data_IF_575580062167
#
_entry.id   IF_575580062167
#
_cell.length_a   1.000
_cell.length_b   1.000
_cell.length_c   1.000
_cell.angle_alpha   90.00
_cell.angle_beta   90.00
_cell.angle_gamma   90.00
#
_symmetry.space_group_name_H-M   'P 1'
#
loop_
_entity.id
_entity.type
_entity.pdbx_description
1 polymer ?
#
# COMPACT_ATOMS: atom_id res chain seq x y z
N UNK A 1 15.92 -22.25 41.09
CA UNK A 1 16.49 -21.97 39.89
C UNK A 1 15.51 -22.81 38.85
N UNK A 2 14.11 -22.68 38.57
CA UNK A 2 13.00 -23.24 37.37
C UNK A 2 13.10 -22.38 35.95
N UNK A 3 13.66 -23.89 35.72
CA UNK A 3 13.84 -23.03 34.19
C UNK A 3 12.54 -23.25 33.01
N UNK A 4 11.65 -22.31 32.87
CA UNK A 4 10.57 -22.19 32.43
C UNK A 4 11.12 -22.71 30.72
N UNK A 5 10.71 -23.95 29.93
CA UNK A 5 10.39 -24.12 28.65
C UNK A 5 9.55 -23.62 28.16
N UNK A 6 9.54 -22.33 27.48
CA UNK A 6 8.15 -22.13 26.75
C UNK A 6 8.07 -22.92 25.29
N UNK A 7 7.18 -23.69 25.00
CA UNK A 7 6.99 -24.33 24.12
C UNK A 7 6.15 -23.21 23.04
N UNK A 8 6.37 -23.20 21.91
CA UNK A 8 5.83 -22.15 20.68
C UNK A 8 4.73 -23.12 20.16
N UNK A 9 3.27 -22.74 20.35
CA UNK A 9 3.21 -23.42 19.81
C UNK A 9 2.28 -23.22 17.99
N UNK A 10 2.99 -24.14 17.00
CA UNK A 10 2.59 -23.00 15.68
C UNK A 10 1.48 -23.92 15.28
N UNK A 11 0.30 -22.72 15.33
CA UNK A 11 -0.95 -23.05 14.57
C UNK A 11 -1.09 -22.80 13.23
N UNK A 12 -0.69 -24.03 12.67
CA UNK A 12 -1.07 -24.46 10.80
C UNK A 12 -2.48 -24.67 11.36
N UNK A 13 -3.35 -23.38 10.83
CA UNK A 13 -4.87 -23.30 10.59
C UNK A 13 -5.03 -23.06 9.44
N UNK A 14 -4.27 -24.29 8.32
CA UNK A 14 -4.60 -24.13 7.01
C UNK A 14 -5.76 -25.46 6.32
N UNK A 15 -6.98 -24.34 6.85
CA UNK A 15 -8.54 -25.17 5.89
C UNK A 15 -8.36 -25.51 4.86
N UNK A 16 -8.38 -26.90 4.23
CA UNK A 16 -8.31 -27.25 2.93
C UNK A 16 -9.45 -27.73 2.26
N UNK A 17 -9.44 -26.17 1.70
CA UNK A 17 -10.82 -26.78 0.86
C UNK A 17 -11.07 -27.97 0.26
N UNK A 18 -12.21 -28.71 0.29
CA UNK A 18 -12.18 -29.90 -0.29
C UNK A 18 -12.03 -29.83 -1.87
N UNK A 19 -10.60 -29.64 -2.44
CA UNK A 19 -10.93 -29.58 -3.90
C UNK A 19 -11.81 -31.06 -4.49
N UNK A 20 -13.40 -30.44 -4.90
CA UNK A 20 -13.70 -31.28 -5.88
C UNK A 20 -12.94 -31.30 -7.40
N UNK A 21 -12.99 -32.44 -7.88
CA UNK A 21 -12.30 -33.11 -8.91
C UNK A 21 -13.24 -32.20 -10.16
N UNK A 22 -12.64 -31.01 -10.54
CA UNK A 22 -12.85 -30.29 -11.93
C UNK A 22 -12.22 -31.62 -12.53
N UNK A 23 -12.67 -32.51 -13.31
CA UNK A 23 -12.44 -33.34 -14.90
C UNK A 23 -11.99 -32.54 -15.60
N UNK A 24 -12.72 -30.88 -15.82
CA UNK A 24 -12.05 -30.46 -17.39
C UNK A 24 -11.47 -29.64 -17.15
N UNK A 25 -10.15 -30.49 -16.93
CA UNK A 25 -8.84 -29.77 -17.04
C UNK A 25 -8.30 -29.07 -18.14
N UNK A 26 -8.59 -27.61 -18.29
CA UNK A 26 -7.82 -26.68 -19.29
C UNK A 26 -6.77 -26.70 -18.75
N UNK A 27 -5.49 -27.16 -18.92
CA UNK A 27 -4.16 -27.03 -18.62
C UNK A 27 -4.00 -25.81 -18.88
N UNK A 28 -4.08 -24.58 -17.56
CA UNK A 28 -3.26 -23.42 -17.77
C UNK A 28 -2.26 -23.19 -19.01
N UNK A 29 -2.18 -23.15 -19.99
CA UNK A 29 -0.91 -22.50 -21.03
C UNK A 29 -0.03 -21.45 -20.30
N UNK A 30 1.11 -22.01 -19.22
CA UNK A 30 1.71 -21.18 -18.81
C UNK A 30 2.55 -20.64 -19.81
N UNK A 31 2.08 -20.35 -20.60
CA UNK A 31 2.39 -20.05 -22.03
C UNK A 31 2.06 -18.28 -21.81
N UNK A 32 1.06 -18.16 -21.30
CA UNK A 32 0.03 -17.09 -21.28
C UNK A 32 0.35 -16.29 -20.20
N UNK A 33 1.26 -14.70 -20.32
CA UNK A 33 1.69 -14.18 -19.42
C UNK A 33 0.64 -13.63 -18.76
N UNK A 34 -0.91 -13.40 -19.20
CA UNK A 34 -2.26 -13.42 -18.56
C UNK A 34 -2.82 -14.06 -17.53
N UNK A 35 -2.99 -14.25 -16.42
CA UNK A 35 -3.13 -14.85 -15.39
C UNK A 35 -4.25 -14.48 -14.34
N UNK A 36 -5.68 -15.01 -15.06
CA UNK A 36 -6.34 -15.29 -14.21
C UNK A 36 -6.64 -15.84 -13.35
N UNK A 37 -6.96 -15.30 -12.10
CA UNK A 37 -7.25 -15.83 -10.89
C UNK A 37 -8.39 -16.22 -10.21
N UNK A 38 -9.01 -17.08 -10.59
CA UNK A 38 -10.31 -17.56 -9.73
C UNK A 38 -10.36 -18.43 -8.85
N UNK A 39 -11.43 -18.74 -7.72
CA UNK A 39 -11.78 -20.09 -7.38
C UNK A 39 -11.84 -21.47 -8.01
N UNK A 40 -11.46 -21.48 -8.88
CA UNK A 40 -11.82 -22.68 -9.70
C UNK A 40 -10.62 -23.08 -10.96
N UNK A 41 -9.52 -21.86 -10.74
CA UNK A 41 -8.12 -22.46 -11.19
C UNK A 41 -6.97 -22.24 -10.44
N UNK A 42 -7.27 -21.36 -9.47
CA UNK A 42 -6.14 -20.81 -8.26
C UNK A 42 -5.31 -22.02 -8.48
N UNK A 43 -5.14 -23.68 -8.08
CA UNK A 43 -4.26 -24.36 -7.63
C UNK A 43 -3.72 -24.72 -9.20
N UNK A 44 -4.13 -24.33 -10.57
CA UNK A 44 -3.32 -24.53 -11.90
C UNK A 44 -2.55 -23.14 -11.74
N UNK A 45 -2.89 -22.45 -11.41
CA UNK A 45 -2.00 -20.97 -11.49
C UNK A 45 -1.19 -20.45 -10.56
N UNK A 46 -0.88 -21.09 -9.17
CA UNK A 46 -0.04 -21.03 -8.46
C UNK A 46 1.05 -22.25 -8.91
N UNK A 47 0.73 -23.23 -9.06
CA UNK A 47 1.64 -24.26 -9.74
C UNK A 47 2.36 -24.06 -11.10
N UNK A 48 1.75 -22.93 -11.91
CA UNK A 48 2.47 -22.34 -12.89
C UNK A 48 3.64 -21.36 -12.23
N UNK A 49 3.03 -20.32 -11.75
CA UNK A 49 3.94 -19.44 -11.11
C UNK A 49 5.40 -19.94 -10.74
N UNK A 50 4.92 -21.33 -9.71
CA UNK A 50 5.95 -21.60 -8.75
C UNK A 50 6.77 -22.43 -9.87
N UNK A 51 6.44 -23.32 -11.14
CA UNK A 51 7.35 -23.73 -11.88
C UNK A 51 8.00 -22.87 -12.66
N UNK A 52 7.61 -21.37 -12.77
CA UNK A 52 8.44 -20.62 -13.61
C UNK A 52 8.46 -19.80 -12.83
N UNK A 53 9.19 -19.21 -12.37
CA UNK A 53 8.99 -17.96 -10.91
C UNK A 53 9.69 -16.50 -11.62
N UNK A 54 10.12 -16.66 -13.18
CA UNK A 54 11.05 -15.96 -13.96
C UNK A 54 10.58 -15.73 -15.49
N UNK A 55 9.34 -15.97 -15.65
CA UNK A 55 9.23 -16.02 -17.29
C UNK A 55 9.95 -15.17 -17.99
N UNK A 56 10.13 -15.26 -19.60
CA UNK A 56 10.89 -14.40 -20.44
C UNK A 56 9.97 -13.00 -20.31
N UNK A 57 8.88 -12.73 -20.08
CA UNK A 57 7.40 -11.69 -19.99
C UNK A 57 6.82 -12.18 -18.32
N UNK A 58 7.05 -11.18 -18.03
CA UNK A 58 6.58 -11.15 -16.16
C UNK A 58 5.07 -11.09 -16.70
N UNK A 59 4.82 -11.98 -15.81
CA UNK A 59 3.29 -12.14 -15.10
C UNK A 59 2.33 -11.11 -14.87
N UNK A 60 1.15 -10.57 -15.97
CA UNK A 60 0.03 -10.07 -15.51
C UNK A 60 -1.11 -10.94 -15.04
N UNK A 61 -0.98 -10.83 -13.15
CA UNK A 61 -1.77 -11.30 -12.62
C UNK A 61 -3.52 -10.30 -12.39
N UNK A 62 -4.44 -10.67 -12.97
CA UNK A 62 -5.96 -10.21 -13.15
C UNK A 62 -6.46 -11.53 -11.75
N UNK A 63 -6.84 -10.72 -11.11
CA UNK A 63 -7.53 -11.37 -9.98
C UNK A 63 -9.14 -11.14 -10.05
N UNK A 64 -9.76 -12.29 -10.01
CA UNK A 64 -11.34 -11.93 -10.56
C UNK A 64 -11.96 -11.89 -9.46
N UNK A 65 -13.43 -11.23 -9.35
CA UNK A 65 -14.13 -10.89 -9.06
C UNK A 65 -14.59 -12.09 -8.18
N UNK A 66 -14.80 -13.38 -8.71
CA UNK A 66 -15.18 -14.91 -8.13
C UNK A 66 -14.38 -15.21 -7.25
N UNK A 67 -13.34 -15.02 -7.18
CA UNK A 67 -12.33 -15.24 -5.99
C UNK A 67 -12.68 -14.81 -4.78
N UNK A 68 -12.70 -15.57 -3.46
CA UNK A 68 -13.41 -15.64 -2.30
C UNK A 68 -12.06 -16.02 -1.19
N UNK A 69 -11.87 -14.95 -0.40
CA UNK A 69 -11.08 -15.51 0.69
C UNK A 69 -9.89 -15.22 0.80
N UNK A 70 -8.47 -15.96 0.87
CA UNK A 70 -7.45 -15.20 1.50
C UNK A 70 -6.68 -15.87 0.16
N UNK A 71 -5.48 -14.93 -0.52
CA UNK A 71 -5.15 -15.76 -1.55
C UNK A 71 -3.25 -15.07 -1.18
N UNK A 72 -2.42 -16.18 -1.28
CA UNK A 72 -1.06 -15.95 -1.58
C UNK A 72 -0.53 -16.41 -2.61
N UNK A 73 0.23 -15.82 -3.18
CA UNK A 73 1.41 -16.23 -4.18
C UNK A 73 2.48 -16.15 -4.41
N UNK A 74 2.94 -16.91 -3.75
CA UNK A 74 4.37 -17.22 -3.31
C UNK A 74 5.08 -17.22 -4.67
N UNK A 75 6.79 -17.20 -4.83
CA UNK A 75 7.32 -17.42 -6.03
C UNK A 75 7.33 -16.65 -7.02
N UNK A 76 6.26 -15.68 -7.12
CA UNK A 76 6.22 -14.71 -8.13
C UNK A 76 7.44 -13.45 -7.53
N UNK A 77 8.61 -13.49 -8.77
CA UNK A 77 9.47 -12.49 -8.69
C UNK A 77 8.99 -11.16 -9.10
N UNK A 78 8.72 -11.07 -10.10
CA UNK A 78 8.33 -10.06 -11.23
C UNK A 78 7.21 -10.22 -11.85
N UNK A 79 6.37 -8.94 -11.54
CA UNK A 79 5.03 -8.74 -12.04
C UNK A 79 5.19 -8.14 -13.72
N UNK A 80 4.42 -8.15 -14.54
CA UNK A 80 4.05 -6.85 -15.19
C UNK A 80 3.10 -5.85 -14.68
N UNK A 81 1.98 -6.48 -13.97
CA UNK A 81 1.26 -6.19 -13.53
C UNK A 81 0.39 -6.98 -12.51
N UNK A 82 -0.29 -6.32 -11.15
CA UNK A 82 -1.01 -7.14 -10.54
C UNK A 82 -2.60 -6.07 -10.54
N UNK A 83 -3.49 -6.60 -11.12
CA UNK A 83 -4.51 -5.95 -11.46
C UNK A 83 -6.15 -6.92 -10.39
N UNK A 84 -6.40 -6.13 -9.87
CA UNK A 84 -7.81 -6.13 -9.29
C UNK A 84 -8.93 -4.71 -9.80
N UNK A 85 -9.34 -4.87 -10.83
CA UNK A 85 -10.73 -4.17 -11.12
C UNK A 85 -11.98 -4.39 -11.12
N UNK A 86 -13.05 -3.85 -10.48
CA UNK A 86 -14.49 -4.22 -10.79
C UNK A 86 -15.04 -2.75 -10.93
N UNK A 87 -15.63 -2.43 -11.68
CA UNK A 87 -16.31 -1.47 -11.79
C UNK A 87 -17.97 -1.06 -10.92
N UNK A 88 -18.07 -2.92 -10.74
CA UNK A 88 -19.90 -2.86 -10.11
C UNK A 88 -19.92 -3.56 -8.56
N UNK A 89 -18.65 -4.59 -8.47
CA UNK A 89 -19.05 -5.04 -7.03
C UNK A 89 -17.99 -5.20 -6.23
N UNK A 90 -18.28 -5.74 -5.14
CA UNK A 90 -17.37 -5.96 -3.81
C UNK A 90 -16.63 -6.98 -4.05
N UNK A 91 -15.46 -6.89 -3.70
CA UNK A 91 -14.52 -7.70 -3.74
C UNK A 91 -14.80 -8.68 -2.47
N UNK A 92 -14.64 -9.91 -2.30
CA UNK A 92 -14.56 -11.22 -1.34
C UNK A 92 -13.22 -11.32 -0.91
N UNK A 93 -12.04 -11.08 -1.40
CA UNK A 93 -10.79 -11.57 -0.89
C UNK A 93 -10.76 -10.41 0.39
N UNK A 94 -9.92 -11.83 0.94
CA UNK A 94 -10.01 -10.67 2.96
C UNK A 94 -8.41 -10.48 2.97
N UNK A 95 -7.61 -11.37 2.07
CA UNK A 95 -6.54 -11.06 2.48
C UNK A 95 -5.30 -11.21 0.94
N UNK A 96 -3.97 -10.32 0.64
CA UNK A 96 -3.30 -10.85 -0.77
C UNK A 96 -2.16 -10.43 0.43
N UNK A 97 -1.44 -11.94 -0.33
CA UNK A 97 0.26 -12.10 0.46
C UNK A 97 1.31 -12.24 -0.90
N UNK A 98 2.05 -11.49 -0.81
CA UNK A 98 3.20 -11.28 -2.33
C UNK A 98 4.58 -11.65 -1.29
N UNK A 99 4.96 -13.09 -0.52
CA UNK A 99 5.67 -12.58 -0.01
C UNK A 99 7.42 -12.47 -0.90
N UNK A 100 7.50 -12.95 -1.96
CA UNK A 100 8.64 -12.89 -2.74
C UNK A 100 8.88 -11.99 -4.22
N UNK A 101 7.66 -11.30 -4.04
CA UNK A 101 7.46 -10.16 -5.27
C UNK A 101 8.26 -9.21 -4.70
N UNK A 102 9.19 -8.52 -5.74
CA UNK A 102 10.51 -7.74 -5.83
C UNK A 102 9.77 -6.30 -6.59
N UNK A 103 9.17 -6.69 -7.96
CA UNK A 103 9.08 -5.73 -8.94
C UNK A 103 7.82 -5.44 -9.42
N UNK A 104 7.58 -4.98 -10.24
CA UNK A 104 5.93 -4.55 -11.28
C UNK A 104 6.51 -3.74 -12.06
N UNK A 105 6.92 -4.45 -13.37
CA UNK A 105 7.64 -3.39 -14.32
C UNK A 105 6.90 -2.45 -15.55
N UNK A 106 5.43 -3.24 -16.04
CA UNK A 106 4.79 -2.67 -16.41
C UNK A 106 3.87 -1.23 -15.94
N UNK A 107 2.45 -1.60 -15.97
CA UNK A 107 1.47 -0.54 -15.66
C UNK A 107 0.77 0.20 -13.81
N UNK A 108 1.33 -0.69 -13.30
CA UNK A 108 1.51 -0.95 -11.73
C UNK A 108 0.15 -2.03 -10.82
N UNK A 109 0.24 -1.42 -9.63
CA UNK A 109 -0.24 -2.27 -8.68
C UNK A 109 -1.51 -1.74 -8.47
N UNK A 110 -2.90 -2.53 -9.17
CA UNK A 110 -4.16 -1.73 -8.79
C UNK A 110 -5.07 -2.71 -7.97
N UNK A 111 -5.55 -1.96 -6.94
CA UNK A 111 -6.61 -2.69 -6.01
C UNK A 111 -8.12 -1.81 -6.08
N UNK A 112 -8.86 -2.28 -6.93
CA UNK A 112 -10.37 -1.55 -6.85
C UNK A 112 -11.60 -2.31 -6.19
N UNK A 113 -12.63 -1.63 -4.95
CA UNK A 113 -13.77 -1.84 -4.62
C UNK A 113 -13.43 -3.31 -3.56
N UNK A 114 -12.26 -3.34 -3.20
CA UNK A 114 -11.45 -4.36 -2.04
C UNK A 114 -12.28 -4.38 -0.96
N UNK A 115 -13.44 -4.38 -0.77
CA UNK A 115 -14.26 -4.28 0.70
C UNK A 115 -13.94 -4.81 2.01
N UNK A 116 -13.54 -5.83 0.82
CA UNK A 116 -13.04 -7.14 2.53
C UNK A 116 -11.42 -7.21 2.49
N UNK A 117 -10.83 -6.33 1.65
CA UNK A 117 -9.44 -6.84 2.17
C UNK A 117 -9.09 -6.09 2.93
N UNK A 118 -8.73 -7.14 4.48
CA UNK A 118 -8.11 -6.45 5.80
C UNK A 118 -6.45 -6.65 6.08
N UNK A 119 -5.44 -7.57 4.69
CA UNK A 119 -4.48 -7.49 4.60
C UNK A 119 -3.55 -7.66 3.75
N UNK A 120 -2.64 -7.12 3.71
CA UNK A 120 -1.82 -6.97 2.08
C UNK A 120 -0.67 -6.58 2.65
N UNK A 121 0.47 -7.83 2.11
CA UNK A 121 1.72 -7.84 2.54
C UNK A 121 2.58 -7.80 0.80
N UNK A 122 3.29 -7.06 1.01
CA UNK A 122 4.26 -7.61 -0.17
C UNK A 122 5.74 -6.65 0.56
N UNK A 123 6.19 -8.06 1.35
CA UNK A 123 7.29 -7.24 2.36
C UNK A 123 8.80 -6.64 1.45
N UNK A 124 8.70 -7.79 0.05
CA UNK A 124 10.27 -7.49 -0.53
C UNK A 124 10.10 -6.31 -1.92
N UNK A 125 8.19 -5.74 -2.32
CA UNK A 125 8.10 -4.92 -3.05
C UNK A 125 9.08 -3.90 -2.60
N UNK A 126 10.26 -3.62 -4.07
CA UNK A 126 11.18 -2.55 -4.10
C UNK A 126 10.54 -1.34 -5.46
N UNK A 127 10.44 -2.00 -6.71
CA UNK A 127 9.88 -0.84 -7.63
C UNK A 127 8.60 -1.57 -8.60
N UNK A 128 7.73 -0.23 -8.45
CA UNK A 128 6.77 0.00 -9.44
C UNK A 128 7.24 0.66 -10.45
N UNK A 129 7.06 0.11 -11.46
CA UNK A 129 7.16 1.22 -12.70
C UNK A 129 5.91 2.08 -13.14
N UNK A 130 4.95 1.55 -12.78
CA UNK A 130 3.62 1.99 -12.66
C UNK A 130 2.80 2.98 -11.74
N UNK A 131 1.95 2.58 -11.07
CA UNK A 131 1.38 3.73 -9.99
C UNK A 131 1.35 2.51 -8.58
N UNK A 132 0.93 3.18 -7.45
CA UNK A 132 0.35 1.98 -6.66
C UNK A 132 -1.36 2.20 -6.32
N UNK A 133 -1.92 2.23 -6.45
CA UNK A 133 -3.44 2.16 -6.33
C UNK A 133 -4.24 1.25 -5.55
N UNK A 134 -5.15 2.20 -4.72
CA UNK A 134 -5.49 0.87 -3.94
C UNK A 134 -6.59 1.70 -3.60
N UNK A 135 -7.93 1.44 -4.09
CA UNK A 135 -9.05 1.58 -3.19
C UNK A 135 -9.88 0.74 -2.72
N UNK A 136 -9.80 0.76 -1.48
CA UNK A 136 -10.22 0.25 -0.11
C UNK A 136 -11.86 1.17 0.95
N UNK A 137 -12.25 1.69 -0.06
CA UNK A 137 -13.55 2.21 0.18
C UNK A 137 -14.77 1.45 0.71
N UNK A 138 -15.34 1.50 1.76
CA UNK A 138 -16.39 0.39 2.08
C UNK A 138 -15.61 -0.78 2.84
N UNK A 139 -14.26 -0.34 2.78
CA UNK A 139 -13.76 -1.82 3.47
C UNK A 139 -13.25 -1.86 4.76
N UNK A 140 -12.80 -2.39 5.69
CA UNK A 140 -12.53 -2.55 7.14
C UNK A 140 -11.31 -1.79 6.97
N UNK A 141 -10.89 -1.22 8.21
CA UNK A 141 -9.65 -0.69 8.79
C UNK A 141 -8.41 -1.30 8.83
N UNK A 142 -7.85 -1.09 7.60
CA UNK A 142 -6.35 -1.34 7.13
C UNK A 142 -5.12 -0.85 7.68
N UNK A 143 -4.08 -1.47 7.30
CA UNK A 143 -2.55 -1.10 7.76
C UNK A 143 -1.65 -1.66 6.26
N UNK A 144 -1.19 -0.77 5.61
CA UNK A 144 -0.13 -0.54 4.71
C UNK A 144 1.07 -0.20 5.20
N UNK A 145 1.90 -1.62 4.94
CA UNK A 145 3.68 -1.51 4.99
C UNK A 145 4.34 -2.11 4.00
N UNK A 146 4.87 -1.39 3.20
CA UNK A 146 5.59 -1.74 2.38
C UNK A 146 7.46 -1.63 2.48
N UNK A 147 8.37 -2.37 3.50
CA UNK A 147 9.30 -1.99 4.15
C UNK A 147 10.36 -1.50 2.71
N UNK A 148 10.26 -2.45 2.07
CA UNK A 148 11.12 -2.65 1.12
C UNK A 148 10.96 -1.51 -0.27
N UNK A 149 9.97 -0.83 -0.05
CA UNK A 149 9.34 -0.36 -1.56
C UNK A 149 10.26 0.90 -1.32
N UNK A 150 11.34 1.38 -2.80
CA UNK A 150 12.21 2.46 -2.99
C UNK A 150 11.47 3.07 -3.98
N UNK A 151 10.76 3.00 -4.67
CA UNK A 151 10.59 3.37 -6.17
C UNK A 151 9.10 2.91 -6.51
N UNK A 152 8.22 3.94 -7.15
CA UNK A 152 7.07 4.23 -7.54
C UNK A 152 6.58 5.20 -8.45
N UNK A 153 7.43 5.18 -9.71
CA UNK A 153 7.52 5.87 -10.68
C UNK A 153 5.92 7.11 -11.29
N UNK A 154 4.94 6.40 -11.10
CA UNK A 154 3.90 6.80 -11.78
C UNK A 154 3.16 7.52 -10.43
N UNK A 155 3.33 7.12 -9.08
CA UNK A 155 2.53 7.71 -8.13
C UNK A 155 1.69 7.04 -7.01
N UNK A 156 1.82 7.13 -5.89
CA UNK A 156 1.11 6.40 -5.36
C UNK A 156 -0.51 6.80 -4.73
N UNK A 157 -1.33 6.23 -4.76
CA UNK A 157 -3.06 6.66 -4.71
C UNK A 157 -3.81 5.61 -3.64
N UNK A 158 -4.15 6.38 -2.43
CA UNK A 158 -4.86 5.42 -1.62
C UNK A 158 -6.37 5.93 -1.24
N UNK A 159 -6.91 5.53 -1.25
CA UNK A 159 -8.74 5.53 -1.03
C UNK A 159 -8.93 4.49 0.38
N UNK A 160 -9.70 4.79 1.29
CA UNK A 160 -10.36 3.42 1.71
C UNK A 160 -10.32 4.19 3.46
N UNK A 161 -10.47 3.25 4.38
CA UNK A 161 -10.64 3.32 6.42
C UNK A 161 -9.06 3.25 6.23
N UNK A 162 -8.19 3.96 5.91
CA UNK A 162 -6.63 3.63 6.48
C UNK A 162 -6.34 4.43 7.95
N UNK A 163 -6.61 3.59 9.17
CA UNK A 163 -6.20 3.48 10.59
C UNK A 163 -6.66 2.36 11.11
N UNK A 164 -6.13 1.09 11.29
CA UNK A 164 -6.08 0.17 11.81
C UNK A 164 -5.64 0.57 13.37
N UNK A 165 -6.72 1.57 14.01
CA UNK A 165 -6.75 1.80 15.54
C UNK A 165 -6.17 -0.02 16.20
N UNK A 166 -4.79 -0.07 16.75
CA UNK A 166 -4.43 -0.92 17.49
C UNK A 166 -4.40 -0.38 18.91
N UNK A 167 -5.84 -0.99 19.31
CA UNK A 167 -5.54 -0.61 20.99
C UNK A 167 -4.41 -0.95 21.46
N UNK A 168 -3.17 -0.40 21.85
CA UNK A 168 -2.09 -1.10 22.71
C UNK A 168 -2.45 -0.50 23.94
N UNK A 169 -3.18 -1.52 24.80
CA UNK A 169 -2.87 -1.45 25.99
C UNK A 169 -2.10 -2.16 26.29
N UNK A 170 -1.10 -1.39 26.69
CA UNK A 170 0.50 -1.62 27.19
C UNK A 170 1.88 -2.82 26.07
N UNK A 171 2.32 -1.93 25.27
CA UNK A 171 3.92 -2.45 25.42
C UNK A 171 4.58 -0.92 25.11
N UNK A 172 5.53 -0.70 25.65
CA UNK A 172 7.02 0.00 25.85
C UNK A 172 7.33 -0.26 24.68
N UNK A 173 7.68 0.82 23.56
CA UNK A 173 9.16 0.67 23.11
C UNK A 173 9.21 -0.12 21.17
N UNK A 174 9.19 0.90 20.28
CA UNK A 174 9.09 0.69 18.91
C UNK A 174 7.25 0.50 18.44
N UNK A 175 6.91 1.28 18.96
CA UNK A 175 5.39 2.15 18.40
C UNK A 175 5.29 1.91 16.53
N UNK A 176 4.57 0.78 16.49
CA UNK A 176 4.26 0.52 14.70
C UNK A 176 3.17 2.17 15.25
N UNK A 177 3.80 3.35 14.74
CA UNK A 177 3.08 4.79 14.26
C UNK A 177 2.20 5.28 13.44
N UNK A 178 1.83 4.67 12.45
CA UNK A 178 2.26 4.90 10.95
C UNK A 178 0.96 3.88 10.50
N UNK A 179 -0.17 4.13 10.15
CA UNK A 179 -1.15 3.00 9.44
C UNK A 179 -0.59 2.93 8.01
N UNK A 180 0.43 3.77 7.72
CA UNK A 180 1.02 4.09 6.39
C UNK A 180 2.35 3.83 6.86
N UNK A 181 2.90 2.52 6.18
CA UNK A 181 4.58 2.60 6.02
C UNK A 181 5.90 2.66 5.16
N UNK A 182 6.44 3.50 4.65
CA UNK A 182 7.08 3.25 3.30
C UNK A 182 8.24 3.97 3.74
N UNK A 183 9.25 3.14 4.63
CA UNK A 183 10.36 3.44 4.84
C UNK A 183 11.53 4.05 4.29
N UNK A 184 11.54 2.77 3.34
CA UNK A 184 12.67 2.89 2.36
C UNK A 184 12.20 3.95 1.02
N UNK A 185 10.92 4.34 0.69
CA UNK A 185 10.61 5.70 -0.40
C UNK A 185 11.35 6.45 -0.53
N UNK A 186 12.44 6.48 -1.93
CA UNK A 186 13.05 7.51 -2.04
C UNK A 186 12.63 8.16 -3.20
N UNK A 187 11.39 7.75 -3.92
CA UNK A 187 11.18 8.30 -5.45
C UNK A 187 10.02 8.00 -6.17
N UNK A 188 9.10 9.07 -6.01
CA UNK A 188 7.23 9.13 -6.44
C UNK A 188 7.17 10.18 -6.94
N UNK A 189 6.44 10.01 -8.31
CA UNK A 189 6.08 11.52 -9.01
C UNK A 189 4.98 12.07 -7.93
N UNK A 190 4.28 11.47 -7.13
CA UNK A 190 2.88 12.01 -6.45
C UNK A 190 2.25 11.23 -5.28
N UNK A 191 2.17 11.37 -4.20
CA UNK A 191 1.77 10.84 -2.85
C UNK A 191 0.23 11.60 -3.32
N UNK A 192 -0.90 10.59 -3.08
CA UNK A 192 -2.67 11.18 -2.81
C UNK A 192 -2.86 10.08 -1.94
N UNK A 193 -3.70 10.37 -0.78
CA UNK A 193 -4.47 9.98 0.21
C UNK A 193 -5.51 10.33 0.65
N UNK A 194 -6.81 9.37 0.60
CA UNK A 194 -7.83 10.14 0.85
C UNK A 194 -8.43 9.00 2.13
N UNK A 195 -8.01 8.91 3.50
CA UNK A 195 -8.02 8.02 4.19
C UNK A 195 -9.74 8.89 5.00
N UNK A 196 -10.47 7.69 5.18
CA UNK A 196 -11.52 7.78 6.15
C UNK A 196 -11.45 7.57 7.64
N UNK A 197 -10.37 7.21 7.96
CA UNK A 197 -9.68 7.03 9.17
C UNK A 197 -9.14 8.07 10.05
N UNK A 198 -8.70 7.54 10.98
CA UNK A 198 -7.50 9.00 11.91
C UNK A 198 -5.96 9.44 11.56
N UNK A 199 -6.11 8.72 10.52
CA UNK A 199 -4.36 9.11 9.71
C UNK A 199 -3.57 10.38 10.35
N UNK A 200 -2.53 10.46 10.96
CA UNK A 200 -1.70 11.66 10.97
C UNK A 200 -1.34 11.97 9.38
N UNK A 201 -1.99 12.62 8.74
CA UNK A 201 -1.55 13.34 7.41
C UNK A 201 -0.45 14.35 7.38
N UNK A 202 -0.25 15.48 8.91
CA UNK A 202 0.95 15.78 8.86
C UNK A 202 1.95 14.63 9.24
N UNK A 203 2.28 13.88 9.92
CA UNK A 203 3.61 13.27 10.19
C UNK A 203 3.85 12.27 9.23
N UNK A 204 2.99 11.94 7.79
CA UNK A 204 2.46 10.85 6.95
C UNK A 204 3.19 11.93 6.21
N UNK A 205 2.65 12.88 5.46
CA UNK A 205 3.02 13.77 4.50
C UNK A 205 5.04 14.32 4.78
N UNK A 206 5.27 14.84 6.29
CA UNK A 206 6.67 14.59 6.53
C UNK A 206 7.52 13.37 5.68
N UNK A 207 7.09 12.11 6.82
CA UNK A 207 7.39 11.10 5.86
C UNK A 207 7.94 10.87 4.34
N UNK A 208 6.88 11.38 3.87
CA UNK A 208 7.13 10.94 2.27
C UNK A 208 7.39 12.34 1.11
N UNK A 209 7.27 13.30 1.98
CA UNK A 209 7.41 15.01 1.03
C UNK A 209 8.98 14.93 0.13
N UNK A 210 9.95 14.12 1.20
CA UNK A 210 11.23 14.39 0.44
C UNK A 210 11.65 12.96 -0.98
N UNK A 211 10.57 11.93 -1.02
CA UNK A 211 10.39 11.22 -1.99
C UNK A 211 9.86 11.68 -3.06
N UNK A 212 9.19 13.12 -3.20
CA UNK A 212 8.39 13.44 -4.06
C UNK A 212 9.57 14.90 -5.42
N UNK A 213 9.11 15.02 -6.31
CA UNK A 213 10.22 15.88 -7.21
C UNK A 213 9.53 17.27 -6.32
N UNK A 214 10.87 18.38 -6.85
CA UNK A 214 10.74 19.62 -6.24
C UNK A 214 9.80 20.33 -7.37
N UNK A 215 9.01 21.17 -6.27
CA UNK A 215 8.41 21.89 -6.77
C UNK A 215 9.55 22.41 -8.16
N UNK A 216 8.98 22.36 -9.55
CA UNK A 216 9.78 23.37 -10.45
C UNK A 216 8.68 24.52 -11.01
N UNK A 217 8.05 26.17 -10.85
CA UNK A 217 8.00 26.64 -11.06
C UNK A 217 7.80 26.72 -12.73
N UNK A 218 8.87 26.84 -13.46
CA UNK A 218 9.31 26.67 -14.71
C UNK A 218 8.92 25.69 -15.88
N UNK A 219 8.64 24.59 -15.01
CA UNK A 219 8.07 23.21 -16.17
C UNK A 219 6.81 23.22 -16.48
N UNK A 220 5.73 24.20 -15.19
CA UNK A 220 4.55 24.21 -15.56
C UNK A 220 3.59 22.63 -15.05
N UNK A 221 4.36 21.85 -14.85
CA UNK A 221 3.66 20.81 -14.82
C UNK A 221 4.23 20.44 -13.19
N UNK A 222 4.78 21.41 -12.01
CA UNK A 222 4.68 21.67 -10.75
C UNK A 222 3.69 21.92 -10.21
N UNK A 223 2.57 21.00 -10.16
CA UNK A 223 1.10 20.96 -9.19
C UNK A 223 1.93 21.28 -8.03
N UNK A 224 1.24 22.48 -6.36
CA UNK A 224 1.86 22.52 -5.46
C UNK A 224 1.25 21.50 -4.43
N UNK A 225 1.10 20.16 -5.06
CA UNK A 225 0.23 19.23 -4.70
C UNK A 225 1.19 18.08 -4.63
N UNK A 226 2.48 17.70 -5.04
CA UNK A 226 3.21 16.31 -4.95
C UNK A 226 2.98 15.45 -3.96
N UNK A 227 2.35 15.48 -2.00
CA UNK A 227 1.54 14.86 -1.10
C UNK A 227 0.25 15.48 -1.01
N UNK A 228 -0.67 15.17 -1.37
CA UNK A 228 -2.15 15.47 -0.54
C UNK A 228 -2.52 14.40 0.24
N UNK A 229 -2.65 14.59 1.61
CA UNK A 229 -3.06 13.59 2.20
C UNK A 229 -4.48 14.17 3.34
N UNK A 230 -5.53 13.62 3.06
CA UNK A 230 -6.80 13.97 3.66
C UNK A 230 -7.61 12.93 4.80
N UNK A 231 -7.54 13.68 5.94
CA UNK A 231 -8.20 12.09 6.92
C UNK A 231 -9.47 12.76 7.87
N UNK A 232 -9.72 11.96 8.74
CA UNK A 232 -10.64 12.72 9.87
C UNK A 232 -9.61 13.35 11.16
N UNK A 233 -8.29 12.88 10.93
CA UNK A 233 -7.98 14.02 11.99
C UNK A 233 -7.39 15.28 11.68
N UNK A 234 -7.60 15.23 9.84
CA UNK A 234 -6.68 16.81 8.96
C UNK A 234 -6.57 16.45 7.69
N UNK A 235 -6.25 17.58 6.88
CA UNK A 235 -5.87 17.45 5.76
C UNK A 235 -4.29 18.32 5.55
N UNK A 236 -3.41 17.44 5.11
CA UNK A 236 -2.31 18.85 3.95
C UNK A 236 -2.11 18.57 2.79
N UNK A 237 -1.74 19.39 1.97
CA UNK A 237 -0.86 19.66 0.90
C UNK A 237 0.01 20.08 0.86
N UNK A 238 1.31 19.42 0.46
CA UNK A 238 2.69 20.33 0.80
C UNK A 238 2.87 19.64 -0.59
N UNK A 239 4.42 20.27 -1.04
CA UNK A 239 5.17 19.69 -1.60
C UNK A 239 7.03 20.13 -1.23
N UNK A 240 8.13 18.98 -1.94
CA UNK A 240 9.23 19.21 -1.96
C UNK A 240 9.73 20.59 -2.29
N UNK A 241 10.73 21.49 -1.54
CA UNK A 241 10.91 22.69 -1.71
C UNK A 241 12.28 22.46 -3.18
N UNK A 242 12.29 23.61 -4.18
CA UNK A 242 13.32 23.48 -5.24
C UNK A 242 14.65 23.53 -4.01
N UNK A 243 15.59 23.55 -4.40
CA UNK A 243 17.50 23.60 -4.17
C UNK A 243 17.53 24.62 -5.44
N UNK A 244 16.71 25.55 -5.65
CA UNK A 244 17.28 26.79 -6.14
C UNK A 244 18.14 27.54 -5.50
N UNK A 245 19.62 27.25 -5.71
CA UNK A 245 20.50 28.42 -4.94
C UNK A 245 20.03 29.57 -4.88
N UNK A 246 20.17 30.31 -3.97
CA UNK A 246 19.84 31.61 -3.47
C UNK A 246 21.24 32.38 -4.01
N UNK A 247 21.43 32.82 -5.22
CA UNK A 247 22.27 33.66 -6.13
C UNK A 247 21.18 35.36 -5.88
N UNK A 248 21.47 35.66 -5.04
CA UNK A 248 21.72 37.53 -4.69
C UNK A 248 20.36 37.97 -4.55
N UNK A 249 19.35 38.31 -3.48
CA UNK A 249 19.04 39.88 -3.40
C UNK A 249 17.69 39.79 -3.54
N UNK A 250 17.09 39.19 -2.19
CA UNK A 250 16.20 40.29 -1.70
C UNK A 250 15.77 40.11 -0.03
N UNK A 251 15.71 40.97 0.66
CA UNK A 251 15.14 41.06 2.17
C UNK A 251 13.37 40.52 1.79
N UNK A 252 13.25 38.94 2.24
CA UNK A 252 12.19 38.98 3.03
C UNK A 252 12.55 38.53 3.80
N UNK A 253 12.62 39.15 5.27
CA UNK A 253 12.03 38.03 6.57
C UNK A 253 10.75 37.44 6.35
N UNK A 254 10.34 36.74 5.72
CA UNK A 254 8.81 36.01 6.53
C UNK A 254 8.95 34.95 7.27
N UNK A 255 9.23 35.17 8.83
CA UNK A 255 9.06 34.10 9.87
C UNK A 255 7.38 33.95 9.31
N UNK A 256 7.36 32.73 8.86
CA UNK A 256 5.68 31.80 8.87
C UNK A 256 6.01 30.40 9.85
N UNK A 257 6.43 30.67 11.00
CA UNK A 257 6.02 29.79 12.08
C UNK A 257 5.02 30.67 13.20
N UNK A 258 3.94 30.15 12.19
CA UNK A 258 2.37 30.43 12.92
C UNK A 258 2.62 29.33 13.95
N UNK A 259 3.31 29.22 15.14
CA UNK A 259 2.42 28.48 16.15
C UNK A 259 0.85 28.79 17.02
N UNK A 260 0.15 28.50 16.51
CA UNK A 260 -1.25 29.15 16.77
C UNK A 260 -1.25 28.36 18.25
N UNK A 261 -0.73 29.34 19.53
CA UNK A 261 -0.93 28.99 21.01
C UNK A 261 -2.48 29.27 21.11
N UNK A 262 -3.29 27.99 21.25
CA UNK A 262 -4.07 28.30 21.94
C UNK A 262 -4.64 28.18 23.91
N UNK A 263 -5.13 29.87 23.29
CA UNK A 263 -5.54 30.66 25.10
C UNK A 263 -6.72 30.20 24.88
N UNK A 264 -7.22 29.91 26.01
CA UNK A 264 -8.29 30.19 26.87
C UNK A 264 -9.51 29.59 26.61
N UNK A 265 -10.43 29.04 27.92
CA UNK A 265 -10.98 29.55 28.57
C UNK A 265 -10.93 28.46 30.02
N UNK A 266 -10.63 28.98 31.30
CA UNK A 266 -11.16 28.82 32.65
C UNK A 266 -12.44 29.77 32.99
N UNK A 267 -13.22 29.23 33.07
CA UNK A 267 -14.38 29.62 33.29
C UNK A 267 -14.64 29.57 34.86
N UNK A 268 -14.20 30.22 36.00
CA UNK A 268 -14.35 29.99 37.44
C UNK A 268 -15.90 30.29 37.47
N UNK A 269 -16.77 29.37 38.07
CA UNK A 269 -17.86 29.91 38.72
C UNK A 269 -18.19 29.57 39.82
N UNK A 270 -18.69 30.25 40.74
CA UNK A 270 -18.83 30.83 41.94
C UNK A 270 -19.67 29.61 42.93
#
# INVERSE_FOLDING_TARGET
MRVLLRLAAVVIGATLVNAQNSTTGNTTDCANYDMDISNSNIDAVLSCIKNNPDPPIPYYLYILRSYQGALAVPSIVTASQIDYEDSAGLLNLTSLDLPDLEQIVATGFFIYGAAKLSELNAPKLRTIRGSLTLNLVGGPAINLSFPSLEVVESGIYLNGTIDRYELRFLQTDTAKRFSIELPALNSTSAVQIFSTGKLDCNAFAASVVNATPAYNAEDGIGSNTSVICNSKKGNVTTFRPSIVASSRGSKMVSNLLLWSVVVGCLSLVA
#
